data_IF_099768219557
#
_entry.id   IF_099768219557
#
_cell.length_a   1.000
_cell.length_b   1.000
_cell.length_c   1.000
_cell.angle_alpha   90.00
_cell.angle_beta   90.00
_cell.angle_gamma   90.00
#
_symmetry.space_group_name_H-M   'P 1'
#
loop_
_entity.id
_entity.type
_entity.pdbx_description
1 polymer ?
#
# COMPACT_ATOMS: atom_id res chain seq x y z
N UNK A 1 -4.56 -2.83 -4.29
CA UNK A 1 -5.54 -1.69 -4.55
C UNK A 1 -6.82 -2.35 -4.73
N UNK A 2 -7.41 -3.53 -5.04
CA UNK A 2 -8.54 -4.08 -5.65
C UNK A 2 -9.13 -4.88 -3.94
N UNK A 3 -8.45 -5.88 -3.61
CA UNK A 3 -8.74 -6.14 -2.48
C UNK A 3 -9.33 -5.24 -1.05
N UNK A 4 -8.17 -4.43 -1.23
CA UNK A 4 -8.69 -2.81 0.19
C UNK A 4 -9.86 -2.23 -0.20
N UNK A 5 -10.70 -1.87 -1.46
CA UNK A 5 -11.44 -1.66 -1.42
C UNK A 5 -13.27 -2.78 -1.33
N UNK A 6 -12.29 -3.74 -1.78
CA UNK A 6 -13.45 -5.26 -1.18
C UNK A 6 -13.71 -5.12 0.07
N UNK A 7 -12.09 -5.10 1.13
CA UNK A 7 -12.64 -5.14 2.50
C UNK A 7 -13.35 -3.79 2.80
N UNK A 8 -13.47 -3.02 2.25
CA UNK A 8 -13.86 -1.63 2.82
C UNK A 8 -15.54 -1.90 2.30
N UNK A 9 -16.09 -2.60 1.50
CA UNK A 9 -17.51 -2.98 0.92
C UNK A 9 -17.97 -3.89 1.94
N UNK A 10 -17.20 -4.58 2.47
CA UNK A 10 -17.81 -5.84 3.04
C UNK A 10 -17.49 -5.63 4.37
N UNK A 11 -16.81 -4.41 5.00
CA UNK A 11 -16.88 -4.20 6.53
C UNK A 11 -17.90 -3.58 6.88
N UNK A 12 -17.95 -2.42 5.75
CA UNK A 12 -19.16 -1.38 5.96
C UNK A 12 -19.94 -1.26 6.87
N UNK A 13 -20.34 -0.87 7.91
CA UNK A 13 -21.33 -0.29 8.58
C UNK A 13 -22.54 0.40 7.62
N UNK A 14 -23.63 -0.55 7.35
CA UNK A 14 -24.64 -0.11 6.16
C UNK A 14 -25.82 0.80 7.39
N UNK A 15 -25.66 0.69 8.81
CA UNK A 15 -26.57 0.77 9.43
C UNK A 15 -26.55 2.83 9.70
N UNK A 16 -25.13 3.03 8.49
CA UNK A 16 -25.49 4.53 8.78
C UNK A 16 -24.91 4.91 7.40
N UNK A 17 -24.99 6.54 7.24
CA UNK A 17 -25.37 7.14 5.48
C UNK A 17 -23.76 7.27 5.73
N UNK A 18 -22.95 6.93 5.71
CA UNK A 18 -21.31 7.51 5.70
C UNK A 18 -20.78 7.01 3.97
N UNK A 19 -21.17 6.20 3.17
CA UNK A 19 -20.70 6.12 2.17
C UNK A 19 -18.95 5.42 2.20
N UNK A 20 -18.28 4.93 1.63
CA UNK A 20 -16.96 4.47 1.62
C UNK A 20 -15.63 6.00 0.87
N UNK A 21 -15.34 6.34 2.02
CA UNK A 21 -14.44 7.90 1.66
C UNK A 21 -12.98 7.05 1.17
N UNK A 22 -12.50 7.23 -0.91
CA UNK A 22 -11.81 7.19 -1.46
C UNK A 22 -11.00 8.47 -1.74
N UNK A 23 -9.86 9.09 -0.49
CA UNK A 23 -8.94 9.73 -0.93
C UNK A 23 -7.75 10.29 -1.40
N UNK A 24 -7.33 10.34 -2.76
CA UNK A 24 -6.42 10.34 -3.53
C UNK A 24 -5.51 11.85 -3.11
N UNK A 25 -4.42 11.51 -2.49
CA UNK A 25 -3.30 12.54 -2.29
C UNK A 25 -1.96 12.60 -3.00
N UNK A 26 -1.32 13.51 -3.53
CA UNK A 26 0.15 13.51 -4.27
C UNK A 26 1.11 12.17 -3.54
N UNK A 27 0.96 11.86 -2.10
CA UNK A 27 2.02 11.07 -1.50
C UNK A 27 1.31 9.95 -0.64
N UNK A 28 -0.23 9.97 -0.62
CA UNK A 28 -0.74 9.21 -0.07
C UNK A 28 -1.97 8.68 -0.98
N UNK A 29 -2.47 7.39 -0.45
CA UNK A 29 -4.17 7.11 -0.98
C UNK A 29 -4.42 6.81 0.63
N UNK A 30 -5.37 6.97 1.17
CA UNK A 30 -6.45 6.19 2.10
C UNK A 30 -8.29 6.14 1.69
N UNK A 31 -8.43 4.63 1.97
CA UNK A 31 -9.90 4.33 2.04
C UNK A 31 -10.01 4.03 3.49
N UNK A 32 -11.12 4.48 3.32
CA UNK A 32 -12.28 4.67 4.77
C UNK A 32 -13.50 4.41 4.70
N UNK A 33 -14.07 3.91 5.89
CA UNK A 33 -15.60 3.11 5.83
C UNK A 33 -15.42 3.85 7.58
N UNK A 34 -16.96 4.22 7.86
CA UNK A 34 -17.55 4.01 9.28
C UNK A 34 -17.72 2.33 9.45
N UNK A 35 -17.45 2.13 10.44
CA UNK A 35 -17.28 0.82 11.70
C UNK A 35 -16.28 0.28 12.20
N UNK A 36 -16.06 -0.36 12.72
CA UNK A 36 -15.06 -0.62 14.13
C UNK A 36 -14.72 -2.03 13.34
N UNK A 37 -13.40 -2.65 13.75
CA UNK A 37 -13.07 -3.99 13.95
C UNK A 37 -13.94 -5.06 14.81
N UNK A 38 -13.92 -6.07 14.23
CA UNK A 38 -14.12 -7.01 15.53
C UNK A 38 -13.26 -6.89 16.83
N UNK A 39 -14.38 -6.54 18.35
CA UNK A 39 -13.90 -6.74 19.13
C UNK A 39 -12.52 -7.55 19.04
N UNK A 40 -12.30 -8.81 18.57
CA UNK A 40 -11.47 -9.74 19.23
C UNK A 40 -10.35 -9.73 17.81
N UNK A 41 -10.19 -8.46 17.17
CA UNK A 41 -9.04 -8.41 16.19
C UNK A 41 -8.55 -6.76 16.75
N UNK A 42 -7.07 -6.88 16.66
CA UNK A 42 -6.73 -5.79 17.04
C UNK A 42 -5.95 -5.26 15.48
N UNK A 43 -5.57 -3.90 15.51
CA UNK A 43 -4.85 -3.77 14.19
C UNK A 43 -3.75 -4.17 13.72
N UNK A 44 -3.02 -5.12 15.17
CA UNK A 44 -1.68 -5.69 14.52
C UNK A 44 -2.22 -6.83 14.29
N UNK A 45 -3.25 -7.23 14.33
CA UNK A 45 -3.25 -9.07 13.45
C UNK A 45 -4.17 -8.67 11.94
N UNK A 46 -4.03 -7.81 12.30
CA UNK A 46 -4.31 -7.58 10.72
C UNK A 46 -3.07 -7.93 9.35
N UNK A 47 -2.02 -8.12 10.28
CA UNK A 47 -0.95 -8.12 9.48
C UNK A 47 -0.26 -9.95 9.47
N UNK A 48 -0.99 -10.73 10.53
CA UNK A 48 -1.14 -12.04 10.76
C UNK A 48 -2.38 -12.63 10.24
N UNK A 49 -2.08 -13.93 10.11
CA UNK A 49 -3.28 -14.89 10.30
C UNK A 49 -3.83 -14.57 11.09
N UNK A 50 -5.43 -14.16 10.47
CA UNK A 50 -6.33 -14.31 11.81
C UNK A 50 -7.96 -14.50 11.07
N UNK A 51 -8.95 -14.63 11.72
CA UNK A 51 -10.12 -15.26 11.35
C UNK A 51 -10.86 -13.82 10.85
N UNK A 52 -11.58 -14.24 9.37
CA UNK A 52 -12.24 -12.98 9.01
C UNK A 52 -13.49 -13.10 9.99
N UNK A 53 -14.24 -12.19 10.09
CA UNK A 53 -15.33 -11.71 10.60
C UNK A 53 -16.17 -11.05 10.46
N UNK A 54 -16.47 -11.03 8.93
CA UNK A 54 -17.23 -9.93 7.74
C UNK A 54 -18.31 -9.51 8.70
N UNK A 55 -18.47 -8.38 8.90
CA UNK A 55 -19.89 -7.66 9.55
C UNK A 55 -21.36 -7.74 8.41
N UNK A 56 -20.70 -7.78 6.91
CA UNK A 56 -21.80 -8.24 6.13
C UNK A 56 -21.33 -9.34 5.42
N UNK A 57 -21.36 -10.85 6.03
CA UNK A 57 -22.00 -12.01 5.67
C UNK A 57 -22.20 -12.20 4.41
N UNK A 58 -23.40 -12.06 3.49
CA UNK A 58 -23.77 -12.12 2.82
C UNK A 58 -23.14 -11.30 1.58
N UNK A 59 -22.74 -10.01 1.81
CA UNK A 59 -21.53 -9.56 0.60
C UNK A 59 -20.36 -9.99 0.92
N UNK A 60 -19.93 -10.98 1.37
CA UNK A 60 -18.56 -11.60 1.86
C UNK A 60 -19.30 -12.92 0.69
N UNK A 61 -19.77 -13.54 0.78
CA UNK A 61 -20.34 -14.80 -0.28
C UNK A 61 -20.29 -14.04 -1.66
N UNK A 62 -21.42 -13.59 -1.65
CA UNK A 62 -21.31 -13.04 -3.14
C UNK A 62 -20.03 -12.56 -3.71
N UNK A 63 -19.16 -11.91 -2.99
CA UNK A 63 -17.46 -11.74 -3.86
C UNK A 63 -16.82 -12.92 -3.60
N UNK A 64 -17.32 -13.83 -2.66
CA UNK A 64 -16.44 -15.05 -3.18
C UNK A 64 -16.77 -15.71 -4.00
N UNK A 65 -18.43 -15.69 -4.34
CA UNK A 65 -18.80 -17.07 -5.18
C UNK A 65 -18.43 -16.23 -6.79
N UNK A 66 -18.73 -14.72 -6.87
CA UNK A 66 -18.22 -14.09 -8.12
C UNK A 66 -16.43 -14.36 -8.40
N UNK A 67 -15.73 -14.55 -7.41
CA UNK A 67 -14.35 -14.59 -7.61
C UNK A 67 -13.40 -13.79 -7.81
N UNK A 68 -14.11 -12.62 -6.58
CA UNK A 68 -13.48 -11.66 -6.57
C UNK A 68 -12.92 -11.33 -4.96
N UNK A 69 -12.95 -12.16 -4.52
CA UNK A 69 -12.51 -12.81 -3.01
C UNK A 69 -11.83 -14.19 -3.58
N UNK A 70 -10.19 -14.40 -2.76
CA UNK A 70 -10.00 -15.70 -2.53
C UNK A 70 -10.47 -16.29 -1.10
N UNK A 71 -10.15 -15.86 -0.12
CA UNK A 71 -10.67 -16.69 0.67
C UNK A 71 -10.63 -15.29 2.81
N UNK A 72 -11.45 -15.93 3.03
CA UNK A 72 -11.65 -15.59 4.42
C UNK A 72 -10.07 -15.14 4.93
N UNK A 73 -10.34 -13.84 5.61
CA UNK A 73 -9.13 -13.99 6.72
C UNK A 73 -7.38 -13.18 6.40
N UNK A 74 -7.66 -13.76 4.97
CA UNK A 74 -6.24 -13.57 3.83
C UNK A 74 -6.21 -12.19 3.23
N UNK A 75 -7.09 -11.71 3.42
CA UNK A 75 -6.85 -9.88 2.17
C UNK A 75 -6.40 -9.76 2.28
N UNK A 76 -6.09 -8.91 4.00
CA UNK A 76 -5.17 -8.24 4.59
C UNK A 76 -3.72 -8.01 4.16
N UNK A 77 -3.22 -9.75 4.51
CA UNK A 77 -1.74 -10.35 4.38
C UNK A 77 -1.52 -10.13 2.56
N UNK A 78 -2.85 -10.76 1.51
CA UNK A 78 -2.80 -10.11 0.52
C UNK A 78 -2.10 -8.86 -0.02
N UNK A 79 -2.94 -7.58 0.89
CA UNK A 79 -2.39 -6.24 0.25
C UNK A 79 -0.70 -6.21 0.70
N UNK A 80 -0.62 -6.72 1.73
CA UNK A 80 1.01 -6.90 2.54
C UNK A 80 1.74 -7.51 1.66
N UNK A 81 1.49 -8.46 1.20
CA UNK A 81 2.35 -9.42 0.14
C UNK A 81 2.56 -8.80 -0.90
N UNK A 82 1.56 -7.90 -2.01
CA UNK A 82 1.46 -7.28 -3.05
C UNK A 82 1.92 -5.80 -3.07
N UNK A 83 2.17 -5.39 -1.63
CA UNK A 83 2.65 -4.41 -1.38
C UNK A 83 4.80 -4.17 -1.57
N UNK A 84 4.96 -5.71 -0.84
CA UNK A 84 6.25 -6.14 -0.42
C UNK A 84 6.66 -6.36 -2.44
N UNK A 85 6.05 -7.38 -2.86
CA UNK A 85 6.06 -7.57 -4.41
C UNK A 85 6.52 -6.25 -5.42
N UNK A 86 5.75 -4.98 -4.73
CA UNK A 86 5.90 -4.01 -6.18
C UNK A 86 6.93 -3.13 -5.11
N UNK A 87 7.60 -3.58 -3.85
CA UNK A 87 8.81 -2.22 -3.71
C UNK A 87 8.48 -1.12 -3.06
N UNK A 88 6.62 -1.06 -3.01
CA UNK A 88 6.28 0.03 -2.36
C UNK A 88 6.37 -0.45 -0.74
N UNK A 89 6.32 0.76 0.12
CA UNK A 89 5.83 0.96 1.78
C UNK A 89 4.64 0.02 1.90
N UNK A 90 4.82 -0.38 3.18
CA UNK A 90 3.58 -0.99 3.48
C UNK A 90 2.18 -0.11 4.03
N UNK A 91 0.77 -0.65 4.25
CA UNK A 91 -0.27 0.20 4.70
C UNK A 91 0.15 0.14 6.07
N UNK A 92 -0.61 1.69 6.44
CA UNK A 92 -0.90 1.58 7.65
C UNK A 92 -2.55 1.30 7.93
N UNK A 93 -2.83 0.84 8.70
CA UNK A 93 -4.37 0.46 9.23
C UNK A 93 -4.54 1.86 10.57
N UNK A 94 -5.86 1.59 10.85
CA UNK A 94 -6.45 2.86 11.84
C UNK A 94 -7.83 2.46 12.30
N UNK A 95 -7.97 2.70 13.49
CA UNK A 95 -9.67 2.11 14.13
C UNK A 95 -9.42 3.80 14.80
N UNK A 96 -10.13 4.49 14.85
CA UNK A 96 -9.99 5.80 15.47
C UNK A 96 -12.04 6.29 15.43
N UNK A 97 -12.27 6.69 16.24
CA UNK A 97 -13.55 7.59 15.90
C UNK A 97 -14.86 6.22 15.48
N UNK A 98 -14.56 5.39 15.57
CA UNK A 98 -15.83 4.19 14.86
C UNK A 98 -15.25 4.49 13.30
N UNK A 99 -14.19 4.74 12.76
CA UNK A 99 -13.97 4.72 11.16
C UNK A 99 -12.90 3.97 11.18
N UNK A 100 -12.91 2.35 10.83
CA UNK A 100 -11.74 2.08 9.88
C UNK A 100 -10.87 2.93 8.88
N UNK A 101 -9.62 2.80 8.75
CA UNK A 101 -9.05 3.19 7.48
C UNK A 101 -7.38 2.65 7.29
N UNK A 102 -7.59 2.49 6.10
CA UNK A 102 -6.18 1.91 5.28
C UNK A 102 -5.73 3.43 4.95
N UNK A 103 -4.11 3.34 4.76
CA UNK A 103 -3.25 4.19 4.54
C UNK A 103 -2.47 3.72 3.62
N UNK A 104 -1.81 4.02 2.16
CA UNK A 104 -1.23 4.05 1.43
C UNK A 104 0.06 4.63 1.06
N UNK A 105 1.32 4.83 1.66
CA UNK A 105 2.38 5.70 1.29
C UNK A 105 2.24 5.00 0.03
N UNK A 106 2.27 6.58 -0.80
CA UNK A 106 3.31 6.75 -2.04
C UNK A 106 4.29 7.33 -2.14
N UNK A 107 5.73 7.08 -2.70
CA UNK A 107 6.65 7.62 -2.43
C UNK A 107 6.47 8.19 -4.13
N UNK A 108 6.09 9.69 -3.54
CA UNK A 108 5.63 10.46 -5.14
C UNK A 108 6.88 9.97 -5.81
N UNK A 109 6.26 9.65 -7.30
CA UNK A 109 7.59 9.49 -8.26
C UNK A 109 8.56 10.25 -8.46
N UNK A 110 9.44 9.44 -8.08
CA UNK A 110 10.77 9.91 -8.28
C UNK A 110 10.79 9.61 -9.69
N UNK A 111 10.29 10.29 -11.02
CA UNK A 111 10.01 10.16 -12.27
C UNK A 111 11.41 10.05 -12.96
N UNK A 112 12.42 9.23 -12.10
CA UNK A 112 13.73 8.95 -12.68
C UNK A 112 13.67 7.02 -12.41
N UNK A 113 12.80 6.38 -11.90
CA UNK A 113 12.89 5.09 -12.33
C UNK A 113 12.82 4.82 -13.61
N UNK A 114 14.21 5.28 -14.52
CA UNK A 114 14.44 5.09 -15.48
C UNK A 114 14.70 3.11 -16.07
N UNK A 115 13.70 2.32 -15.97
CA UNK A 115 13.50 0.99 -15.99
C UNK A 115 13.62 0.89 -17.08
N UNK A 116 14.89 1.43 -18.23
CA UNK A 116 14.89 1.12 -19.42
C UNK A 116 16.21 0.99 -20.06
N UNK A 117 17.50 1.13 -19.39
CA UNK A 117 18.82 0.59 -20.18
C UNK A 117 20.07 1.20 -19.19
N UNK A 118 19.97 1.58 -18.07
CA UNK A 118 20.84 2.10 -17.09
C UNK A 118 22.07 0.49 -16.92
N UNK A 119 22.75 0.52 -17.50
CA UNK A 119 24.40 -0.09 -16.44
C UNK A 119 24.13 0.10 -14.72
N UNK A 120 24.99 -0.82 -14.13
CA UNK A 120 25.14 -0.79 -12.45
C UNK A 120 26.33 0.72 -12.62
N UNK A 121 26.58 0.93 -13.23
CA UNK A 121 27.93 2.39 -13.45
C UNK A 121 26.94 3.60 -13.26
N UNK A 122 25.69 3.59 -14.20
CA UNK A 122 24.81 5.02 -14.11
C UNK A 122 23.74 4.86 -12.77
N UNK A 123 23.84 3.66 -12.45
CA UNK A 123 22.94 3.73 -10.87
C UNK A 123 24.10 4.26 -9.80
N UNK A 124 24.98 4.08 -9.83
CA UNK A 124 26.28 4.05 -8.51
C UNK A 124 26.60 5.87 -8.85
N UNK A 125 26.54 6.67 -10.03
CA UNK A 125 26.28 7.56 -10.74
C UNK A 125 24.97 8.47 -10.05
N UNK A 126 24.31 8.37 -10.56
CA UNK A 126 23.09 8.37 -10.39
C UNK A 126 22.87 8.59 -8.25
N UNK A 127 23.38 7.44 -7.98
CA UNK A 127 23.34 7.85 -6.28
C UNK A 127 23.84 8.65 -6.18
N UNK A 128 25.24 8.68 -6.21
CA UNK A 128 26.48 10.22 -6.10
C UNK A 128 26.02 10.98 -6.01
N UNK A 129 25.80 11.42 -7.52
CA UNK A 129 24.81 12.92 -7.29
C UNK A 129 23.92 13.45 -6.50
N UNK A 130 22.85 12.24 -6.75
CA UNK A 130 21.39 12.46 -5.47
C UNK A 130 21.95 12.95 -4.32
N UNK A 131 23.22 12.41 -3.81
CA UNK A 131 23.82 12.67 -2.16
C UNK A 131 24.84 13.64 -2.38
N UNK A 132 25.41 14.13 -3.30
CA UNK A 132 26.45 15.09 -3.20
C UNK A 132 26.13 16.44 -4.87
N UNK A 133 24.63 17.07 -4.37
CA UNK A 133 25.05 17.97 -5.34
C UNK A 133 25.66 18.95 -5.75
N UNK A 134 26.09 19.56 -7.07
CA UNK A 134 27.10 20.57 -7.75
C UNK A 134 28.17 19.69 -7.88
N UNK A 135 28.82 18.70 -7.86
CA UNK A 135 29.83 18.53 -7.89
C UNK A 135 30.16 18.31 -9.73
N UNK A 136 31.43 18.31 -9.86
CA UNK A 136 31.97 18.65 -11.32
C UNK A 136 32.01 17.12 -11.98
N UNK A 137 32.46 17.27 -13.25
CA UNK A 137 31.53 15.45 -13.80
C UNK A 137 33.21 15.02 -13.25
N UNK A 138 34.21 15.62 -13.09
CA UNK A 138 35.69 14.17 -13.12
C UNK A 138 35.15 14.18 -11.69
N UNK A 139 34.82 14.93 -10.56
CA UNK A 139 34.92 14.58 -9.36
C UNK A 139 33.98 13.46 -8.83
N UNK A 140 33.29 13.28 -9.81
CA UNK A 140 32.01 12.25 -9.81
C UNK A 140 32.72 10.69 -10.82
N UNK A 141 33.09 11.02 -11.58
CA UNK A 141 34.11 9.76 -12.07
C UNK A 141 35.21 9.42 -11.23
N UNK A 142 35.86 9.87 -10.58
CA UNK A 142 37.05 9.76 -9.92
C UNK A 142 36.23 8.83 -8.22
N UNK A 143 35.05 9.12 -8.06
CA UNK A 143 34.72 8.97 -6.80
C UNK A 143 33.91 7.21 -7.32
N UNK A 144 33.16 7.25 -8.48
CA UNK A 144 32.54 6.21 -8.84
C UNK A 144 33.14 5.20 -9.65
N UNK A 145 34.46 5.44 -10.05
CA UNK A 145 35.65 4.65 -10.68
C UNK A 145 35.22 3.99 -12.31
N UNK A 146 34.40 5.02 -12.83
CA UNK A 146 33.87 4.94 -13.77
C UNK A 146 34.72 5.70 -15.31
N UNK A 147 35.44 5.69 -15.99
CA UNK A 147 36.02 5.90 -17.23
C UNK A 147 35.07 6.83 -18.12
N UNK A 148 35.36 8.43 -18.11
CA UNK A 148 34.58 8.90 -19.08
C UNK A 148 35.31 9.03 -20.91
#
# INVERSE_FOLDING_TARGET
MREAVFNAIIHRDYNTTSAIQIKIYSNRLSISNEGKLPPEITIEDLKREHLSKSRNKLLADIFYKAGLIESWGRGTLKIFSECKKAHIPEPNFYEEHGVVKIIFEMKGSDVLSLNGGLNENLVNINSYISKNPGKKTIEIADATNTPF
#
